data_IF_234507621052
#
_entry.id   IF_234507621052
#
_cell.length_a   1.000
_cell.length_b   1.000
_cell.length_c   1.000
_cell.angle_alpha   90.00
_cell.angle_beta   90.00
_cell.angle_gamma   90.00
#
_symmetry.space_group_name_H-M   'P 1'
#
loop_
_entity.id
_entity.type
_entity.pdbx_description
1 polymer ?
#
# COMPACT_ATOMS: atom_id res chain seq x y z
N UNK A 1 0.78 27.35 6.80
CA UNK A 1 1.03 27.12 5.50
C UNK A 1 1.44 25.49 5.88
N UNK A 2 1.70 24.47 4.26
CA UNK A 2 1.32 23.44 4.41
C UNK A 2 2.89 23.22 4.14
N UNK A 3 3.25 22.37 4.58
CA UNK A 3 4.63 22.19 4.24
C UNK A 3 4.62 21.23 2.95
N UNK A 4 5.35 21.30 1.99
CA UNK A 4 5.32 20.23 1.16
C UNK A 4 6.45 18.87 1.77
N UNK A 5 7.00 19.20 2.74
CA UNK A 5 7.01 17.86 3.35
C UNK A 5 6.53 17.43 4.61
N UNK A 6 5.21 17.43 3.92
CA UNK A 6 4.35 16.85 5.23
C UNK A 6 4.62 14.92 4.73
N UNK A 7 5.42 14.79 5.93
CA UNK A 7 5.31 13.39 5.77
C UNK A 7 4.48 11.76 6.03
N UNK A 8 3.24 12.99 6.52
CA UNK A 8 2.09 12.13 6.79
C UNK A 8 1.36 12.10 5.24
N UNK A 9 1.51 12.85 4.30
CA UNK A 9 0.97 12.39 3.18
C UNK A 9 1.89 11.67 2.12
N UNK A 10 2.69 11.07 2.59
CA UNK A 10 3.78 10.12 1.42
C UNK A 10 2.96 9.53 0.52
N UNK A 11 3.65 10.01 -0.60
CA UNK A 11 2.95 9.47 -1.89
C UNK A 11 2.64 7.80 -2.39
N UNK A 12 4.20 7.04 -1.60
CA UNK A 12 4.34 5.91 -1.19
C UNK A 12 4.57 5.32 -0.14
N UNK A 13 4.13 3.96 0.42
CA UNK A 13 4.54 3.49 1.89
C UNK A 13 5.23 2.40 1.69
N UNK A 14 6.03 2.19 2.55
CA UNK A 14 6.36 0.63 2.67
C UNK A 14 5.47 -0.09 3.32
N UNK A 15 5.39 -1.43 3.46
CA UNK A 15 4.89 -2.87 4.11
C UNK A 15 4.49 -2.56 5.10
N UNK A 16 5.22 -1.65 5.81
CA UNK A 16 4.72 -1.41 8.05
C UNK A 16 4.31 -0.86 7.62
N UNK A 17 4.31 0.76 6.79
CA UNK A 17 3.60 1.76 6.99
C UNK A 17 1.93 1.50 6.43
N UNK A 18 1.75 0.15 5.52
CA UNK A 18 0.96 0.11 4.78
C UNK A 18 0.00 -0.50 5.83
N UNK A 19 0.91 -1.84 6.41
CA UNK A 19 0.20 -2.31 7.71
C UNK A 19 -0.17 -1.25 8.53
N UNK A 20 0.62 -0.58 8.95
CA UNK A 20 -0.23 0.58 9.99
C UNK A 20 -1.31 1.56 9.96
N UNK A 21 -1.27 1.58 8.52
CA UNK A 21 -2.19 2.81 7.93
C UNK A 21 -3.64 2.13 8.13
N UNK A 22 -3.59 0.90 7.79
CA UNK A 22 -4.70 -0.17 7.05
C UNK A 22 -5.71 -1.05 8.54
N UNK A 23 -4.31 -1.39 8.90
CA UNK A 23 -4.48 -2.55 10.24
C UNK A 23 -4.73 -3.72 9.34
N UNK A 24 -4.18 -4.52 8.02
CA UNK A 24 -4.15 -5.57 7.45
C UNK A 24 -2.76 -5.92 8.02
N UNK A 25 -2.70 -6.94 8.20
CA UNK A 25 -1.31 -7.59 8.20
C UNK A 25 0.08 -7.60 7.44
N UNK A 26 1.13 -7.60 8.13
CA UNK A 26 2.44 -7.54 7.23
C UNK A 26 2.46 -8.28 6.21
N UNK A 27 2.10 -10.02 6.37
CA UNK A 27 2.61 -10.83 6.15
C UNK A 27 1.43 -11.09 4.08
N UNK A 28 0.16 -10.35 5.29
CA UNK A 28 -1.28 -10.67 4.12
C UNK A 28 -0.62 -9.51 3.31
N UNK A 29 -0.43 -8.47 3.41
CA UNK A 29 0.40 -7.47 2.48
C UNK A 29 1.42 -8.02 1.39
N UNK A 30 2.27 -8.65 1.91
CA UNK A 30 3.05 -9.07 1.04
C UNK A 30 2.34 -10.55 -0.02
N UNK A 31 1.30 -11.01 0.47
CA UNK A 31 1.14 -11.97 -0.43
C UNK A 31 0.05 -10.76 -1.19
N UNK A 32 -0.29 -10.00 -0.92
CA UNK A 32 -1.39 -9.18 -1.99
C UNK A 32 0.23 -8.58 -3.14
N UNK A 33 1.13 -8.54 -2.28
CA UNK A 33 2.15 -7.69 -3.50
C UNK A 33 2.39 -8.44 -4.76
N UNK A 34 1.98 -9.66 -4.36
CA UNK A 34 2.55 -11.14 -5.26
C UNK A 34 1.22 -10.89 -6.14
N UNK A 35 0.23 -10.65 -5.94
CA UNK A 35 -0.85 -10.81 -6.67
C UNK A 35 -1.50 -9.85 -8.09
N UNK A 36 -1.25 -10.23 -8.85
CA UNK A 36 -1.05 -9.10 -10.15
C UNK A 36 -2.78 -8.63 -10.14
N UNK A 37 -3.57 -9.09 -9.34
CA UNK A 37 -4.95 -8.50 -9.21
C UNK A 37 -4.74 -7.16 -8.48
N UNK A 38 -4.00 -6.67 -7.86
CA UNK A 38 -3.43 -5.34 -7.33
C UNK A 38 -3.09 -4.71 -7.72
N UNK A 39 -2.99 -3.77 -8.17
CA UNK A 39 -2.73 -2.59 -9.13
C UNK A 39 -1.24 -1.07 -7.82
N UNK A 40 -1.56 -1.85 -6.93
CA UNK A 40 -0.67 -0.59 -5.81
C UNK A 40 0.66 -0.92 -5.64
N UNK A 41 1.35 -1.65 -6.59
CA UNK A 41 2.63 -1.73 -6.49
C UNK A 41 3.69 -0.91 -7.40
N UNK A 42 4.75 -0.33 -6.66
CA UNK A 42 5.47 0.73 -7.14
C UNK A 42 6.94 -0.06 -7.69
N UNK A 43 7.28 -0.35 -8.17
CA UNK A 43 8.86 -0.55 -8.39
C UNK A 43 9.77 0.41 -8.64
N UNK A 44 10.80 0.52 -7.70
CA UNK A 44 11.53 1.68 -7.61
C UNK A 44 13.18 0.92 -7.92
N UNK A 45 13.63 0.48 -8.60
CA UNK A 45 14.54 -0.12 -9.01
C UNK A 45 14.23 -1.83 -9.03
N UNK A 46 14.94 -2.55 -7.44
CA UNK A 46 14.77 -3.84 -7.05
C UNK A 46 13.56 -3.44 -6.03
N UNK A 47 13.43 -2.39 -5.44
CA UNK A 47 12.75 -2.37 -4.63
C UNK A 47 11.08 -2.14 -4.89
N UNK A 48 10.36 -2.80 -3.93
CA UNK A 48 8.56 -2.40 -4.11
C UNK A 48 8.35 -1.67 -2.89
N UNK A 49 7.39 -0.38 -3.61
CA UNK A 49 6.96 0.45 -2.69
C UNK A 49 5.18 0.82 -3.33
N UNK A 50 4.20 1.02 -1.94
CA UNK A 50 2.97 0.77 -2.40
C UNK A 50 2.40 2.36 -2.43
N UNK A 51 1.70 2.39 -3.35
CA UNK A 51 1.17 3.60 -3.79
C UNK A 51 0.10 3.55 -3.07
N UNK A 52 -0.04 4.49 -2.30
CA UNK A 52 -1.17 5.33 -1.28
C UNK A 52 -2.23 4.84 -1.84
N UNK A 53 -2.37 6.06 -2.65
CA UNK A 53 -3.95 6.60 -3.41
C UNK A 53 -4.36 5.60 -3.58
N UNK A 54 -3.50 4.52 -4.43
CA UNK A 54 -4.10 3.30 -4.94
C UNK A 54 -4.50 1.87 -4.05
N UNK A 55 -3.57 1.89 -3.19
CA UNK A 55 -4.15 1.35 -2.21
C UNK A 55 -5.17 1.46 -1.24
N UNK A 56 -5.38 3.03 -0.57
CA UNK A 56 -6.34 3.39 -0.12
C UNK A 56 -7.72 3.35 -1.23
N UNK A 57 -7.48 3.28 -2.14
CA UNK A 57 -8.90 3.07 -3.18
C UNK A 57 -9.14 1.52 -3.09
N UNK A 58 -8.42 0.74 -3.06
CA UNK A 58 -8.23 -0.59 -3.55
C UNK A 58 -9.19 -1.04 -1.64
N UNK A 59 -8.83 -0.63 -0.46
CA UNK A 59 -9.52 -0.70 0.64
C UNK A 59 -10.72 -0.35 0.71
N UNK A 60 -11.19 0.97 -0.07
CA UNK A 60 -12.57 1.51 -0.15
C UNK A 60 -13.25 0.56 -0.74
N UNK A 61 -12.94 0.11 -1.75
CA UNK A 61 -13.60 -0.36 -2.82
C UNK A 61 -13.85 -1.48 -2.59
N UNK A 62 -12.70 -2.71 -1.71
CA UNK A 62 -13.09 -4.09 -1.83
C UNK A 62 -13.50 -4.60 -0.42
N UNK A 63 -14.33 -5.56 -0.72
CA UNK A 63 -14.51 -5.80 0.56
C UNK A 63 -14.25 -7.69 1.02
N UNK A 64 -13.68 -8.26 0.39
CA UNK A 64 -12.78 -9.67 1.19
C UNK A 64 -11.39 -9.04 0.04
N UNK A 65 -10.42 -9.58 0.91
CA UNK A 65 -9.44 -9.47 0.25
C UNK A 65 -8.64 -11.49 0.14
N UNK A 66 -8.22 -11.91 -0.81
CA UNK A 66 -8.07 -13.02 -1.02
C UNK A 66 -7.03 -13.29 -1.22
N UNK A 67 -6.17 -13.79 0.10
CA UNK A 67 -4.88 -14.46 0.23
C UNK A 67 -4.33 -15.58 -0.06
N UNK A 68 -5.27 -16.23 -0.95
CA UNK A 68 -4.92 -17.57 -0.77
C UNK A 68 -3.29 -17.60 -0.84
#
# INVERSE_FOLDING_TARGET
METKYDLNHKMTLSVEEASLLSGIGINTIYRMLKNPQYDFVLWIGKRRRIKREAFEKMIRNTQFIDVE
#
